data_IF_794394778374
#
_entry.id   IF_794394778374
#
_cell.length_a   1.000
_cell.length_b   1.000
_cell.length_c   1.000
_cell.angle_alpha   90.00
_cell.angle_beta   90.00
_cell.angle_gamma   90.00
#
_symmetry.space_group_name_H-M   'P 1'
#
loop_
_entity.id
_entity.type
_entity.pdbx_description
1 polymer ?
#
# COMPACT_ATOMS: atom_id res chain seq x y z
N UNK A 1 -37.93 -18.73 -23.13
CA UNK A 1 -36.83 -17.89 -23.16
C UNK A 1 -35.70 -17.68 -23.03
N UNK A 2 -34.47 -17.42 -23.83
CA UNK A 2 -33.14 -17.60 -23.38
C UNK A 2 -32.94 -16.05 -23.03
N UNK A 3 -32.50 -16.11 -21.67
CA UNK A 3 -31.27 -14.62 -21.01
C UNK A 3 -30.55 -14.69 -21.73
N UNK A 4 -29.87 -13.86 -22.27
CA UNK A 4 -28.93 -12.78 -23.14
C UNK A 4 -28.13 -12.98 -22.21
N UNK A 5 -26.97 -13.82 -21.80
CA UNK A 5 -25.53 -13.06 -21.45
C UNK A 5 -25.28 -11.82 -22.29
N UNK A 6 -25.12 -10.61 -21.63
CA UNK A 6 -24.91 -9.69 -21.50
C UNK A 6 -23.41 -9.63 -21.38
N UNK A 7 -22.38 -9.92 -22.32
CA UNK A 7 -21.03 -10.48 -22.00
C UNK A 7 -20.27 -8.89 -21.90
N UNK A 8 -19.93 -8.96 -20.44
CA UNK A 8 -18.96 -7.47 -20.37
C UNK A 8 -17.23 -7.95 -21.14
N UNK A 9 -17.40 -6.57 -22.20
CA UNK A 9 -16.53 -6.76 -22.75
C UNK A 9 -15.53 -5.42 -22.59
N UNK A 10 -14.54 -5.57 -21.78
CA UNK A 10 -13.78 -4.51 -21.46
C UNK A 10 -13.30 -4.00 -22.47
N UNK A 11 -13.51 -2.30 -22.28
CA UNK A 11 -12.82 -1.65 -23.70
C UNK A 11 -11.24 -1.96 -23.71
N UNK A 12 -10.82 -1.81 -24.75
CA UNK A 12 -9.54 -1.94 -25.18
C UNK A 12 -8.64 -1.13 -24.48
N UNK A 13 -7.41 -2.10 -23.96
CA UNK A 13 -7.04 -1.55 -22.90
C UNK A 13 -5.56 -0.42 -22.97
N UNK A 14 -5.82 0.69 -24.46
CA UNK A 14 -5.39 1.84 -24.82
C UNK A 14 -5.81 3.19 -24.55
N UNK A 15 -6.71 3.35 -22.99
CA UNK A 15 -7.16 3.39 -22.81
C UNK A 15 -8.20 4.01 -21.43
N UNK A 16 -6.67 3.54 -20.42
CA UNK A 16 -7.69 4.57 -19.02
C UNK A 16 -7.51 5.91 -19.01
N UNK A 17 -8.57 6.47 -18.73
CA UNK A 17 -8.54 8.22 -18.80
C UNK A 17 -8.70 8.91 -17.84
N UNK A 18 -9.77 8.01 -17.28
CA UNK A 18 -9.97 8.81 -15.40
C UNK A 18 -9.97 7.64 -14.57
N UNK A 19 -9.29 8.27 -13.66
CA UNK A 19 -8.48 7.59 -12.67
C UNK A 19 -9.50 8.17 -11.21
N UNK A 20 -10.35 6.80 -10.59
CA UNK A 20 -10.63 8.38 -8.84
C UNK A 20 -10.03 7.30 -7.86
N UNK A 21 -9.54 8.00 -7.05
CA UNK A 21 -8.97 7.64 -5.65
C UNK A 21 -9.47 7.84 -4.77
N UNK A 22 -9.86 6.54 -3.30
CA UNK A 22 -11.00 6.96 -2.32
C UNK A 22 -10.04 6.83 -1.41
N UNK A 23 -10.02 8.12 -1.13
CA UNK A 23 -9.37 8.08 0.77
C UNK A 23 -8.29 9.40 0.16
N UNK A 24 -8.32 10.30 1.28
CA UNK A 24 -6.88 11.57 0.65
C UNK A 24 -5.63 11.52 2.08
N UNK A 25 -5.76 10.09 2.51
CA UNK A 25 -4.43 9.86 3.55
C UNK A 25 -3.18 9.98 2.35
N UNK A 26 -2.48 9.63 3.46
CA UNK A 26 -0.87 9.63 2.93
C UNK A 26 -0.44 8.49 1.49
N UNK A 27 -1.37 7.54 1.44
CA UNK A 27 -1.33 6.33 0.55
C UNK A 27 -2.69 6.71 -0.43
N UNK A 28 -3.75 7.24 -0.29
CA UNK A 28 -4.63 7.84 -1.63
C UNK A 28 -3.77 9.38 -2.05
N UNK A 29 -2.70 10.10 -1.47
CA UNK A 29 -2.59 11.37 -1.99
C UNK A 29 -1.29 10.73 -2.84
N UNK A 30 -0.53 9.88 -2.39
CA UNK A 30 0.72 9.46 -3.50
C UNK A 30 0.51 8.84 -4.63
N UNK A 31 -1.15 8.14 -4.12
CA UNK A 31 -1.48 7.29 -5.47
C UNK A 31 -1.90 7.99 -6.67
N UNK A 32 -2.51 8.83 -5.74
CA UNK A 32 -3.75 9.93 -6.60
C UNK A 32 -2.18 10.90 -7.63
N UNK A 33 -1.39 11.55 -6.78
CA UNK A 33 0.34 11.58 -7.38
C UNK A 33 0.87 11.50 -8.74
N UNK A 34 0.58 9.99 -8.29
CA UNK A 34 1.30 9.23 -9.59
C UNK A 34 0.42 8.89 -10.51
N UNK A 35 -1.27 8.79 -10.63
CA UNK A 35 -1.83 9.22 -11.39
C UNK A 35 -1.89 10.06 -12.82
N UNK A 36 -1.90 11.26 -11.56
CA UNK A 36 -1.96 12.60 -12.62
C UNK A 36 -0.44 12.94 -12.87
N UNK A 37 0.32 12.05 -12.25
CA UNK A 37 1.86 12.09 -13.12
C UNK A 37 2.13 11.64 -14.52
N UNK A 38 0.87 10.31 -14.70
CA UNK A 38 0.63 9.86 -15.90
C UNK A 38 -0.23 10.21 -17.24
N UNK A 39 -0.74 11.42 -17.10
CA UNK A 39 -1.00 12.03 -17.33
C UNK A 39 -3.19 11.99 -17.68
N UNK A 40 -3.43 11.05 -16.56
CA UNK A 40 -4.77 10.88 -16.34
C UNK A 40 -5.48 11.76 -15.92
N UNK A 41 -7.04 12.11 -16.15
CA UNK A 41 -7.81 12.83 -15.73
C UNK A 41 -7.75 11.92 -14.17
N UNK A 42 -7.05 12.73 -12.88
CA UNK A 42 -7.10 11.78 -11.57
C UNK A 42 -8.26 12.66 -10.48
N UNK A 43 -9.29 11.80 -9.67
CA UNK A 43 -10.23 12.40 -9.45
C UNK A 43 -9.88 11.63 -7.94
N UNK A 44 -9.73 12.66 -6.64
CA UNK A 44 -9.23 12.49 -5.57
C UNK A 44 -10.55 12.69 -4.57
N UNK A 45 -10.88 11.84 -3.96
CA UNK A 45 -11.92 11.45 -3.25
C UNK A 45 -11.88 11.19 -1.59
N UNK A 46 -12.53 12.52 -0.55
CA UNK A 46 -12.46 11.64 0.55
C UNK A 46 -14.09 12.50 1.04
N UNK A 47 -14.63 12.01 2.15
CA UNK A 47 -16.12 12.96 2.57
C UNK A 47 -15.69 13.90 3.71
N UNK A 48 -14.38 13.94 3.69
CA UNK A 48 -13.97 14.90 5.03
C UNK A 48 -13.44 16.15 4.01
N UNK A 49 -13.43 17.19 4.02
CA UNK A 49 -13.20 18.56 3.11
C UNK A 49 -11.55 18.73 3.83
N UNK A 50 -11.20 18.05 5.16
CA UNK A 50 -10.13 18.63 5.71
C UNK A 50 -9.06 17.48 5.58
N UNK A 51 -9.58 16.17 5.13
CA UNK A 51 -8.67 15.55 4.49
C UNK A 51 -8.51 15.35 2.99
N UNK A 52 -9.20 16.03 1.90
CA UNK A 52 -8.78 16.27 0.72
C UNK A 52 -7.77 17.51 0.62
N UNK A 53 -7.92 18.73 1.75
CA UNK A 53 -6.94 19.65 1.72
C UNK A 53 -5.68 19.06 2.18
N UNK A 54 -5.57 18.15 3.27
CA UNK A 54 -3.96 17.56 3.97
C UNK A 54 -3.85 16.92 2.58
N UNK A 55 -4.30 16.07 2.14
CA UNK A 55 -4.32 15.20 0.55
C UNK A 55 -3.23 16.31 -0.85
N UNK A 56 -4.19 17.02 -0.86
CA UNK A 56 -3.72 18.09 -1.58
C UNK A 56 -2.28 18.79 -1.39
N UNK A 57 -1.99 19.18 -0.08
CA UNK A 57 -0.93 19.64 0.46
C UNK A 57 0.02 18.21 0.56
N UNK A 58 -0.25 17.28 0.79
CA UNK A 58 0.95 15.98 1.14
C UNK A 58 1.93 16.40 -0.92
N UNK A 59 0.82 16.36 -1.75
CA UNK A 59 0.97 16.11 -2.86
C UNK A 59 1.75 17.37 -3.83
N UNK A 60 1.28 18.55 -3.52
CA UNK A 60 2.20 19.86 -3.42
C UNK A 60 3.34 19.71 -2.97
N UNK A 61 3.23 19.42 -1.80
CA UNK A 61 4.69 19.44 -0.53
C UNK A 61 5.89 18.57 -1.27
N UNK A 62 5.12 17.71 -2.09
CA UNK A 62 6.32 16.01 -2.62
C UNK A 62 6.63 16.92 -4.12
N UNK A 63 5.99 17.12 -4.92
CA UNK A 63 6.60 17.90 -6.26
C UNK A 63 7.14 19.34 -6.11
N UNK A 64 6.91 20.80 -5.12
CA UNK A 64 7.49 21.05 -4.22
C UNK A 64 9.05 21.00 -4.00
N UNK A 65 9.29 19.71 -3.05
CA UNK A 65 10.76 19.23 -3.30
C UNK A 65 11.42 18.93 -3.92
N UNK A 66 10.29 18.22 -5.06
CA UNK A 66 11.27 17.80 -6.14
C UNK A 66 11.94 18.40 -6.90
N UNK A 67 11.08 20.18 -7.45
CA UNK A 67 11.59 21.00 -7.83
C UNK A 67 12.48 21.44 -7.21
N UNK A 68 12.87 21.72 -5.75
CA UNK A 68 13.93 22.00 -5.21
C UNK A 68 15.00 21.34 -5.60
N UNK A 69 15.29 20.02 -6.06
CA UNK A 69 15.72 19.12 -5.95
C UNK A 69 16.32 18.96 -7.46
N UNK A 70 15.99 19.40 -8.63
CA UNK A 70 15.98 19.76 -9.64
C UNK A 70 15.41 18.25 -10.42
N UNK A 71 14.48 17.77 -9.73
CA UNK A 71 13.71 16.54 -10.25
C UNK A 71 12.26 16.34 -10.74
N UNK A 72 12.36 18.10 -11.08
CA UNK A 72 10.76 18.48 -11.48
C UNK A 72 11.05 19.92 -11.83
N UNK A 73 10.09 19.62 -12.82
CA UNK A 73 9.74 21.27 -13.22
C UNK A 73 8.85 22.47 -12.77
N UNK A 74 8.40 23.48 -12.74
CA UNK A 74 7.45 24.11 -12.40
C UNK A 74 6.32 23.39 -13.61
N UNK A 75 7.07 24.00 -14.83
CA UNK A 75 5.70 22.93 -15.81
C UNK A 75 5.64 22.27 -15.81
N UNK A 76 6.28 20.83 -15.32
CA UNK A 76 5.63 19.33 -15.03
C UNK A 76 4.46 19.44 -13.23
N UNK A 77 5.03 20.26 -12.74
CA UNK A 77 3.62 20.59 -11.62
C UNK A 77 2.48 21.18 -12.14
N UNK A 78 2.60 22.01 -12.82
CA UNK A 78 1.46 22.78 -13.42
C UNK A 78 0.81 21.67 -14.52
N UNK A 79 1.19 21.18 -15.27
CA UNK A 79 0.59 19.86 -16.17
C UNK A 79 -0.31 18.49 -15.37
N UNK A 80 0.78 18.41 -14.35
CA UNK A 80 0.48 17.32 -13.26
C UNK A 80 -0.85 17.92 -12.49
N UNK A 81 -0.98 18.85 -12.08
CA UNK A 81 -2.28 19.36 -11.05
C UNK A 81 -2.97 19.64 -11.64
N UNK A 82 -2.94 20.26 -13.47
CA UNK A 82 -4.54 20.58 -14.29
C UNK A 82 -5.13 18.32 -14.35
N UNK A 83 -4.43 18.01 -14.44
CA UNK A 83 -5.21 16.43 -14.60
C UNK A 83 -5.67 16.08 -12.76
N UNK A 84 -5.67 16.72 -12.02
CA UNK A 84 -6.24 15.99 -10.13
C UNK A 84 -7.48 17.49 -10.49
N UNK A 85 -8.71 16.81 -9.46
CA UNK A 85 -9.73 17.26 -9.33
C UNK A 85 -9.63 16.76 -7.56
N UNK A 86 -10.79 17.35 -6.57
CA UNK A 86 -11.32 16.58 -5.43
C UNK A 86 -12.68 16.69 -5.45
N UNK A 87 -13.08 15.48 -4.76
CA UNK A 87 -14.53 15.27 -4.59
C UNK A 87 -14.90 14.94 -3.27
N UNK A 88 -15.84 14.86 -2.53
CA UNK A 88 -16.47 15.07 -2.08
C UNK A 88 -18.07 14.39 -1.74
N UNK A 89 -18.61 14.08 -3.41
CA UNK A 89 -19.59 13.20 -3.43
C UNK A 89 -18.38 12.10 -4.27
N UNK A 90 -18.88 10.82 -3.67
CA UNK A 90 -18.56 9.53 -4.22
C UNK A 90 -19.15 9.11 -5.58
N UNK A 91 -20.64 9.54 -5.81
CA UNK A 91 -21.18 8.82 -7.02
C UNK A 91 -20.46 10.55 -8.26
N UNK A 92 -20.76 11.00 -7.98
CA UNK A 92 -20.19 12.19 -9.00
C UNK A 92 -18.29 11.87 -9.10
N UNK A 93 -17.46 11.51 -8.15
CA UNK A 93 -15.87 11.20 -8.34
C UNK A 93 -16.18 9.90 -8.91
N UNK A 94 -16.88 8.72 -9.15
CA UNK A 94 -16.67 7.76 -9.60
C UNK A 94 -17.55 7.75 -11.12
N UNK A 95 -18.06 9.06 -11.50
CA UNK A 95 -18.85 8.79 -12.55
C UNK A 95 -17.66 9.10 -13.70
N UNK A 96 -17.91 7.90 -14.65
CA UNK A 96 -17.10 7.80 -16.00
C UNK A 96 -15.59 7.62 -15.75
N UNK A 97 -15.62 6.88 -14.41
CA UNK A 97 -14.09 6.04 -14.19
C UNK A 97 -13.94 5.25 -14.60
N UNK A 98 -12.61 4.75 -15.41
CA UNK A 98 -11.97 3.70 -15.79
C UNK A 98 -11.31 2.28 -14.58
N UNK A 99 -10.84 2.96 -13.69
CA UNK A 99 -10.19 2.63 -12.47
C UNK A 99 -10.56 3.15 -11.34
N UNK A 100 -10.87 2.52 -10.44
CA UNK A 100 -11.25 3.01 -8.76
C UNK A 100 -10.23 2.33 -7.77
N UNK A 101 -9.21 3.20 -6.89
CA UNK A 101 -8.24 2.69 -6.27
C UNK A 101 -8.53 3.18 -4.79
N UNK A 102 -8.81 2.41 -4.36
CA UNK A 102 -9.60 2.46 -2.80
C UNK A 102 -8.21 2.47 -1.72
N UNK A 103 -8.14 3.53 -0.83
CA UNK A 103 -6.83 3.69 0.02
C UNK A 103 -7.27 4.19 1.36
N UNK A 104 -8.97 3.58 1.74
CA UNK A 104 -8.56 4.25 3.38
C UNK A 104 -8.62 3.73 4.41
N UNK A 105 -8.59 3.42 5.92
CA UNK A 105 -8.31 3.00 6.89
C UNK A 105 -8.02 1.76 6.85
N UNK A 106 -7.21 0.64 7.04
CA UNK A 106 -7.74 -0.80 7.11
C UNK A 106 -8.63 -1.40 8.13
N UNK A 107 -10.13 -1.26 7.68
CA UNK A 107 -11.08 -1.75 8.18
C UNK A 107 -11.92 -2.57 7.05
N UNK A 108 -12.10 -3.96 7.96
CA UNK A 108 -12.78 -4.95 6.77
C UNK A 108 -14.05 -4.34 6.27
N UNK A 109 -15.43 -3.87 6.86
CA UNK A 109 -16.58 -3.49 7.10
C UNK A 109 -16.45 -2.13 6.47
N UNK A 110 -15.90 -1.17 6.42
CA UNK A 110 -15.44 -0.10 5.72
C UNK A 110 -15.16 -0.33 4.46
N UNK A 111 -14.17 -1.13 3.81
CA UNK A 111 -13.55 -1.47 3.25
C UNK A 111 -15.14 -2.52 1.53
N UNK A 112 -15.62 -3.20 2.00
CA UNK A 112 -16.61 -3.67 1.59
C UNK A 112 -17.86 -3.20 1.65
N UNK A 113 -18.57 -1.80 2.52
CA UNK A 113 -19.17 -0.52 2.28
C UNK A 113 -18.76 0.12 1.47
N UNK A 114 -17.92 0.13 0.97
CA UNK A 114 -17.40 1.16 0.17
C UNK A 114 -17.22 0.31 -1.39
N UNK A 115 -16.81 -0.65 -1.59
CA UNK A 115 -17.10 -1.41 -2.78
C UNK A 115 -18.22 -2.06 -3.18
N UNK A 116 -19.59 -1.83 -2.00
CA UNK A 116 -20.82 -2.28 -2.28
C UNK A 116 -21.45 -0.94 -3.01
N UNK A 117 -20.44 0.23 -2.50
CA UNK A 117 -21.34 1.53 -2.98
C UNK A 117 -20.48 1.52 -4.17
N UNK A 118 -19.45 1.14 -4.58
CA UNK A 118 -18.80 1.41 -6.09
C UNK A 118 -19.30 0.39 -7.20
N UNK A 119 -19.80 -0.53 -6.60
CA UNK A 119 -20.63 -1.73 -7.53
C UNK A 119 -21.90 -0.96 -8.49
N UNK A 120 -22.23 0.27 -7.19
CA UNK A 120 -23.46 0.85 -7.34
C UNK A 120 -23.24 2.19 -8.37
N UNK A 121 -22.41 3.23 -8.39
CA UNK A 121 -22.37 4.18 -8.48
C UNK A 121 -20.82 3.98 -10.13
N UNK A 122 -20.45 3.25 -9.85
CA UNK A 122 -18.79 3.48 -10.72
C UNK A 122 -19.53 2.40 -12.18
N UNK A 123 -18.99 2.91 -13.33
CA UNK A 123 -19.41 2.35 -14.76
C UNK A 123 -19.11 0.75 -14.49
N UNK A 124 -19.98 0.04 -15.04
CA UNK A 124 -19.84 -1.61 -14.99
C UNK A 124 -18.65 -1.75 -15.62
N UNK A 125 -18.02 -1.35 -16.86
CA UNK A 125 -16.37 -1.32 -16.72
C UNK A 125 -15.40 -0.92 -16.36
N UNK A 126 -15.67 -0.41 -15.59
CA UNK A 126 -14.79 0.09 -14.15
C UNK A 126 -13.81 -0.68 -13.44
N UNK A 127 -12.75 -1.09 -13.17
CA UNK A 127 -11.76 -2.11 -12.28
C UNK A 127 -11.98 -1.63 -10.75
N UNK A 128 -12.05 -2.17 -9.75
CA UNK A 128 -11.93 -1.76 -8.66
C UNK A 128 -11.01 -2.44 -7.78
N UNK A 129 -10.09 -1.43 -7.59
CA UNK A 129 -8.67 -1.77 -6.94
C UNK A 129 -8.98 -1.92 -5.21
N UNK A 130 -8.41 -2.15 -4.51
CA UNK A 130 -7.88 -1.88 -2.94
C UNK A 130 -6.15 -1.56 -2.98
N UNK A 131 -5.91 -0.83 -2.04
CA UNK A 131 -4.63 -0.62 -1.88
C UNK A 131 -4.43 -1.64 -0.41
N UNK A 132 -4.98 -2.55 0.02
CA UNK A 132 -4.98 -3.02 1.57
C UNK A 132 -3.90 -3.56 1.70
N UNK A 133 -2.76 -4.07 2.14
CA UNK A 133 -1.57 -4.44 3.14
C UNK A 133 -2.12 -5.38 3.57
N UNK A 134 -3.34 -6.30 3.58
CA UNK A 134 -3.24 -7.05 4.93
C UNK A 134 -4.78 -7.48 4.77
N UNK A 135 -5.70 -6.82 4.40
CA UNK A 135 -6.97 -7.81 4.29
C UNK A 135 -7.30 -8.64 2.74
N UNK A 136 -7.91 -9.85 3.51
CA UNK A 136 -7.91 -10.90 2.44
C UNK A 136 -8.94 -9.90 0.85
N UNK A 137 -8.46 -9.93 -0.01
CA UNK A 137 -9.15 -9.19 -1.60
C UNK A 137 -10.00 -10.18 -1.52
N UNK A 138 -10.42 -11.45 -1.51
CA UNK A 138 -11.85 -12.41 -1.48
C UNK A 138 -12.43 -11.95 -0.44
N UNK A 139 -12.31 -11.33 0.83
CA UNK A 139 -13.17 -11.37 1.81
C UNK A 139 -13.76 -9.40 1.52
N UNK A 140 -13.32 -8.80 0.76
CA UNK A 140 -13.66 -7.89 0.37
C UNK A 140 -14.67 -7.77 -1.33
N UNK A 141 -14.21 -8.55 -1.52
CA UNK A 141 -15.04 -8.65 -3.47
C UNK A 141 -16.36 -9.72 -2.49
N UNK A 142 -16.60 -10.46 -1.58
CA UNK A 142 -17.55 -11.60 -1.36
C UNK A 142 -18.99 -10.53 -1.43
N UNK A 143 -18.50 -9.05 -0.74
CA UNK A 143 -19.44 -8.26 0.04
C UNK A 143 -20.31 -7.68 -1.89
N UNK A 144 -19.99 -8.34 -2.83
CA UNK A 144 -20.37 -7.38 -4.38
C UNK A 144 -20.88 -8.78 -5.11
N UNK A 145 -21.34 -8.32 -5.92
CA UNK A 145 -22.11 -8.79 -6.95
C UNK A 145 -20.79 -8.95 -8.40
N UNK A 146 -19.64 -8.27 -8.19
CA UNK A 146 -19.07 -8.16 -9.29
C UNK A 146 -17.35 -8.68 -9.05
N UNK A 147 -17.30 -9.42 -8.37
CA UNK A 147 -15.90 -9.92 -7.92
C UNK A 147 -14.74 -10.03 -9.27
N UNK A 148 -15.43 -10.50 -10.24
CA UNK A 148 -15.00 -10.24 -11.56
C UNK A 148 -13.69 -9.50 -11.92
N UNK A 149 -13.90 -8.00 -11.85
CA UNK A 149 -13.13 -6.72 -11.65
C UNK A 149 -12.57 -6.03 -10.40
N UNK A 150 -12.75 -7.08 -9.21
CA UNK A 150 -12.09 -6.78 -8.28
C UNK A 150 -10.42 -7.35 -7.51
N UNK A 151 -9.89 -6.18 -7.69
CA UNK A 151 -8.18 -6.66 -7.63
C UNK A 151 -7.66 -5.86 -6.39
N UNK A 152 -6.63 -6.70 -5.85
CA UNK A 152 -5.38 -6.13 -4.74
C UNK A 152 -4.59 -5.25 -5.90
N UNK A 153 -4.04 -3.63 -5.69
CA UNK A 153 -3.09 -2.93 -6.12
C UNK A 153 -2.56 -2.18 -5.11
N UNK A 154 -1.48 -3.04 -4.41
CA UNK A 154 -0.55 -2.99 -3.01
C UNK A 154 0.33 -1.83 -3.70
N UNK A 155 0.39 -0.65 -3.42
CA UNK A 155 1.38 0.64 -3.40
C UNK A 155 2.54 0.78 -2.33
N UNK A 156 3.40 1.49 -1.75
CA UNK A 156 4.46 1.25 -1.63
C UNK A 156 5.23 2.68 -0.99
N UNK A 157 4.93 2.84 0.35
CA UNK A 157 4.95 4.17 1.12
C UNK A 157 6.40 4.65 0.76
N UNK A 158 7.46 6.11 0.69
CA UNK A 158 6.35 6.83 -0.62
C UNK A 158 5.66 6.26 -1.99
N UNK A 159 4.71 6.41 -2.51
CA UNK A 159 4.27 5.97 -3.56
C UNK A 159 5.16 6.08 -4.45
N UNK A 160 5.69 7.89 -4.87
CA UNK A 160 6.14 8.24 -5.98
C UNK A 160 7.10 7.35 -6.04
N UNK A 161 8.39 7.23 -5.14
CA UNK A 161 9.56 6.87 -5.39
C UNK A 161 9.47 5.33 -5.48
N UNK A 162 8.52 4.10 -4.66
CA UNK A 162 8.86 2.97 -4.75
C UNK A 162 8.27 2.64 -6.25
N UNK A 163 9.15 2.02 -6.47
CA UNK A 163 8.69 1.31 -7.88
C UNK A 163 8.00 0.05 -7.95
N UNK A 164 7.68 -0.77 -7.23
CA UNK A 164 6.63 -2.16 -6.80
C UNK A 164 5.66 -1.78 -6.96
N UNK A 165 4.93 -2.70 -7.54
CA UNK A 165 3.58 -3.10 -7.23
C UNK A 165 2.89 -4.24 -6.89
N UNK A 166 2.89 -4.72 -6.16
CA UNK A 166 2.05 -6.21 -6.19
C UNK A 166 0.33 -5.65 -6.77
N UNK A 167 0.17 -6.81 -7.23
CA UNK A 167 -1.13 -7.41 -8.07
C UNK A 167 -1.77 -8.50 -6.94
N UNK A 168 -2.96 -8.10 -6.55
CA UNK A 168 -3.38 -9.38 -5.80
C UNK A 168 -4.36 -9.98 -6.02
N UNK A 169 -4.34 -11.18 -6.63
CA UNK A 169 -5.84 -11.95 -7.29
C UNK A 169 -6.52 -12.88 -6.75
N UNK A 170 -7.80 -12.77 -6.79
CA UNK A 170 -8.49 -13.62 -5.64
C UNK A 170 -9.03 -14.76 -6.88
N UNK A 171 -9.71 -15.76 -6.06
CA UNK A 171 -9.94 -16.46 -7.35
C UNK A 171 -11.16 -16.33 -8.56
N UNK A 172 -11.77 -15.52 -8.01
CA UNK A 172 -12.91 -14.99 -9.22
C UNK A 172 -12.44 -13.85 -10.03
N UNK A 173 -11.39 -13.31 -9.77
CA UNK A 173 -10.73 -12.07 -10.32
C UNK A 173 -10.43 -12.22 -11.45
N UNK A 174 -10.96 -11.76 -12.50
CA UNK A 174 -10.92 -12.28 -14.19
C UNK A 174 -9.52 -11.86 -15.01
N UNK A 175 -9.23 -13.02 -15.95
CA UNK A 175 -7.77 -12.56 -16.40
C UNK A 175 -7.80 -11.26 -17.36
N UNK A 176 -8.75 -10.83 -17.68
CA UNK A 176 -9.11 -9.46 -18.16
C UNK A 176 -8.84 -8.03 -17.48
N UNK A 177 -9.34 -8.54 -16.44
CA UNK A 177 -8.45 -7.84 -15.00
C UNK A 177 -7.57 -7.56 -14.51
N UNK A 178 -6.55 -8.91 -14.19
CA UNK A 178 -5.47 -9.24 -14.27
C UNK A 178 -4.56 -8.01 -15.59
N UNK A 179 -4.46 -8.55 -16.76
CA UNK A 179 -4.12 -8.01 -17.66
C UNK A 179 -3.97 -6.28 -17.72
N UNK A 180 -5.31 -5.78 -17.04
CA UNK A 180 -5.45 -4.41 -17.61
C UNK A 180 -4.63 -3.72 -16.56
N UNK A 181 -4.51 -4.28 -14.81
CA UNK A 181 -3.76 -3.89 -14.27
C UNK A 181 -2.52 -4.04 -14.13
N UNK A 182 -2.32 -4.99 -14.99
CA UNK A 182 -0.41 -5.08 -15.46
C UNK A 182 0.31 -3.63 -16.47
N UNK A 183 -0.80 -3.52 -17.47
CA UNK A 183 -0.50 -2.31 -18.27
C UNK A 183 -0.95 -1.40 -17.85
N UNK A 184 -1.78 -1.26 -16.58
CA UNK A 184 -2.07 0.39 -15.62
C UNK A 184 -0.74 0.25 -15.01
N UNK A 185 -0.40 -0.46 -14.43
CA UNK A 185 1.25 -0.53 -13.31
C UNK A 185 2.21 0.00 -14.31
N UNK A 186 2.23 -0.87 -15.66
CA UNK A 186 3.21 -0.69 -16.03
C UNK A 186 3.81 1.03 -16.83
N UNK A 187 2.33 1.36 -16.62
CA UNK A 187 2.29 2.93 -17.91
C UNK A 187 2.43 3.57 -16.60
N UNK A 188 2.16 3.72 -15.12
CA UNK A 188 2.33 4.27 -14.18
C UNK A 188 4.40 4.21 -13.47
N UNK A 189 5.11 3.63 -14.50
CA UNK A 189 6.18 3.47 -14.34
C UNK A 189 6.53 2.28 -12.99
N UNK A 190 5.58 1.55 -12.82
CA UNK A 190 5.86 0.62 -11.72
C UNK A 190 6.53 -0.75 -12.21
N UNK A 191 7.03 -1.02 -11.36
CA UNK A 191 7.06 -2.76 -11.48
C UNK A 191 6.34 -3.75 -11.11
N UNK A 192 5.85 -4.30 -11.46
CA UNK A 192 4.41 -5.11 -11.11
C UNK A 192 5.21 -6.69 -10.67
N UNK A 193 4.15 -6.91 -9.82
CA UNK A 193 4.38 -8.60 -9.41
C UNK A 193 3.04 -9.00 -9.19
N UNK A 194 2.43 -10.24 -10.24
CA UNK A 194 1.23 -10.71 -9.42
C UNK A 194 1.59 -11.66 -8.59
N UNK A 195 0.68 -11.68 -7.65
CA UNK A 195 0.67 -12.39 -6.22
C UNK A 195 -0.47 -12.95 -5.99
N UNK A 196 -0.72 -14.07 -5.81
CA UNK A 196 -2.27 -15.06 -4.73
C UNK A 196 -2.82 -14.40 -3.92
N UNK A 197 -4.03 -14.17 -2.84
CA UNK A 197 -4.95 -13.61 -2.40
C UNK A 197 -4.41 -14.61 -1.21
N UNK A 198 -3.39 -14.44 -0.66
CA UNK A 198 -3.02 -15.27 0.57
C UNK A 198 -2.26 -14.00 1.50
N UNK A 199 -2.60 -14.79 3.06
CA UNK A 199 -1.84 -13.70 3.73
C UNK A 199 -0.61 -12.82 4.15
N UNK A 200 -0.53 -11.88 3.95
CA UNK A 200 0.88 -11.43 3.95
C UNK A 200 1.26 -10.95 2.44
N UNK A 201 0.57 -11.31 1.53
CA UNK A 201 0.76 -11.21 0.13
C UNK A 201 2.55 -11.69 0.03
N UNK A 202 3.26 -11.21 -0.48
CA UNK A 202 4.74 -11.66 -1.18
C UNK A 202 5.62 -10.55 -0.29
N UNK A 203 5.24 -9.68 0.06
CA UNK A 203 6.32 -8.64 0.41
C UNK A 203 6.25 -8.76 2.09
N UNK A 204 4.88 -8.37 2.40
CA UNK A 204 4.95 -8.27 3.87
C UNK A 204 5.47 -9.71 4.77
N UNK A 205 4.83 -10.27 4.34
CA UNK A 205 5.45 -12.28 4.65
C UNK A 205 6.86 -12.00 4.60
N UNK A 206 7.52 -11.81 3.64
CA UNK A 206 8.73 -11.79 3.18
C UNK A 206 9.54 -11.08 4.22
N UNK A 207 9.04 -9.34 4.36
CA UNK A 207 10.04 -8.83 5.26
C UNK A 207 9.47 -8.94 6.61
N UNK A 208 8.26 -9.38 7.21
CA UNK A 208 8.34 -9.29 8.66
C UNK A 208 8.91 -10.60 9.12
N UNK A 209 8.97 -11.86 8.29
CA UNK A 209 9.14 -12.71 8.66
C UNK A 209 11.21 -12.40 8.53
N UNK A 210 11.33 -12.27 7.95
CA UNK A 210 12.88 -11.81 8.33
C UNK A 210 12.93 -11.23 9.50
N UNK A 211 12.68 -10.10 9.35
CA UNK A 211 12.44 -9.22 11.11
C UNK A 211 12.50 -9.96 12.03
N UNK A 212 11.51 -10.82 12.42
CA UNK A 212 11.31 -11.27 13.37
C UNK A 212 12.53 -12.15 13.50
N UNK A 213 13.20 -13.25 12.57
CA UNK A 213 14.48 -14.11 12.65
C UNK A 213 15.60 -12.83 13.18
N UNK A 214 15.34 -11.83 12.47
CA UNK A 214 16.18 -10.97 13.07
C UNK A 214 16.63 -10.48 14.34
N UNK A 215 15.45 -9.81 15.03
CA UNK A 215 15.01 -9.82 16.48
C UNK A 215 15.27 -10.94 17.29
N UNK A 216 15.34 -12.34 17.15
CA UNK A 216 15.71 -13.50 17.52
C UNK A 216 17.06 -13.60 17.81
N UNK A 217 17.61 -13.53 16.32
CA UNK A 217 19.19 -13.60 16.85
C UNK A 217 19.67 -12.28 17.25
N UNK A 218 19.61 -11.16 17.61
CA UNK A 218 19.16 -10.22 18.68
C UNK A 218 19.01 -10.79 20.03
N UNK A 219 18.27 -11.28 20.33
CA UNK A 219 18.11 -11.76 21.55
C UNK A 219 18.75 -12.93 22.17
N UNK A 220 19.05 -13.71 21.28
CA UNK A 220 19.97 -14.82 21.51
C UNK A 220 21.44 -14.24 21.34
N UNK A 221 21.54 -13.04 21.00
CA UNK A 221 23.09 -12.98 21.39
C UNK A 221 23.92 -13.13 20.43
N UNK A 222 23.01 -13.66 19.03
CA UNK A 222 24.09 -14.01 17.98
C UNK A 222 25.39 -13.10 17.36
N UNK A 223 24.76 -11.65 17.31
CA UNK A 223 25.76 -10.85 17.10
C UNK A 223 25.02 -9.11 17.54
N UNK A 224 25.92 -7.64 17.33
CA UNK A 224 24.96 -6.99 17.65
C UNK A 224 23.93 -6.59 17.10
N UNK A 225 23.08 -5.46 16.66
CA UNK A 225 22.16 -5.18 16.07
C UNK A 225 22.37 -4.43 14.64
N UNK A 226 24.06 -3.69 15.18
CA UNK A 226 24.68 -3.26 13.71
C UNK A 226 25.04 -4.26 13.20
N UNK A 227 25.79 -5.45 13.72
CA UNK A 227 26.30 -6.55 13.03
C UNK A 227 25.20 -6.88 12.16
N UNK A 228 24.20 -7.36 12.80
CA UNK A 228 22.86 -7.74 12.15
C UNK A 228 22.37 -7.55 10.68
N UNK A 229 22.53 -6.02 10.98
CA UNK A 229 21.87 -5.45 9.97
C UNK A 229 23.06 -5.23 8.72
N UNK A 230 24.42 -5.22 9.19
CA UNK A 230 25.39 -5.00 7.75
C UNK A 230 25.74 -6.32 7.53
N UNK A 231 25.37 -7.63 7.75
CA UNK A 231 25.47 -8.79 7.56
C UNK A 231 24.70 -8.80 6.24
N UNK A 232 23.21 -8.32 6.33
CA UNK A 232 22.28 -8.13 5.30
C UNK A 232 22.50 -7.24 4.51
N UNK A 233 23.21 -5.95 4.63
CA UNK A 233 23.58 -4.85 4.05
C UNK A 233 24.35 -5.12 3.17
N UNK A 234 25.49 -5.85 3.47
CA UNK A 234 26.84 -6.27 2.76
C UNK A 234 27.03 -7.50 2.04
N UNK A 235 26.35 -8.71 2.95
CA UNK A 235 26.43 -9.75 2.26
C UNK A 235 25.03 -10.25 1.38
N UNK A 236 24.27 -9.95 1.65
CA UNK A 236 23.01 -10.24 0.24
C UNK A 236 22.97 -8.85 -0.43
N UNK A 237 22.98 -7.64 -0.18
CA UNK A 237 22.99 -6.03 -1.16
C UNK A 237 21.91 -5.87 -0.55
N UNK A 238 20.40 -5.86 0.77
CA UNK A 238 19.99 -4.93 0.91
C UNK A 238 20.31 -3.59 0.71
N UNK A 239 19.58 -3.14 0.77
CA UNK A 239 19.67 -1.38 1.07
C UNK A 239 19.27 -0.84 2.22
N UNK A 240 18.97 -1.81 3.65
CA UNK A 240 18.95 -1.60 4.52
C UNK A 240 19.04 -3.04 5.31
N UNK A 241 19.43 -3.26 6.40
CA UNK A 241 18.85 -4.06 7.60
C UNK A 241 17.73 -4.64 7.75
N UNK A 242 17.73 -5.42 8.12
CA UNK A 242 16.34 -5.72 8.69
C UNK A 242 15.41 -5.64 10.26
N UNK A 243 16.44 -5.06 10.73
CA UNK A 243 16.48 -4.42 12.05
C UNK A 243 15.94 -2.63 11.73
N UNK A 244 16.92 -2.22 11.13
CA UNK A 244 16.67 -0.40 10.71
C UNK A 244 15.04 -0.76 9.74
N UNK A 245 15.10 -1.75 9.01
CA UNK A 245 13.65 -1.62 8.43
C UNK A 245 12.77 -1.90 9.55
N UNK A 246 12.99 -2.58 10.31
CA UNK A 246 11.58 -2.94 11.37
C UNK A 246 10.87 -1.69 11.86
N UNK A 247 12.22 -0.71 12.31
CA UNK A 247 12.09 0.57 13.30
C UNK A 247 11.11 1.27 12.29
N UNK A 248 12.01 1.08 10.65
CA UNK A 248 11.23 2.37 10.12
C UNK A 248 9.85 2.23 9.74
N UNK A 249 9.52 0.92 9.31
CA UNK A 249 8.17 0.34 9.16
C UNK A 249 7.49 0.52 10.26
N UNK A 250 7.73 0.21 11.55
CA UNK A 250 7.13 0.47 13.09
C UNK A 250 7.03 -0.91 13.59
N UNK A 251 7.52 -1.69 15.02
CA UNK A 251 7.74 -2.40 15.83
C UNK A 251 5.94 -3.11 15.47
N UNK A 252 4.95 -2.06 16.42
CA UNK A 252 3.87 -2.60 16.61
C UNK A 252 2.79 -2.99 15.11
N UNK A 253 3.05 -2.38 13.88
CA UNK A 253 2.90 -3.28 12.46
C UNK A 253 3.74 -4.08 12.43
N UNK A 254 4.82 -4.50 12.60
CA UNK A 254 5.23 -6.04 12.53
C UNK A 254 4.81 -7.06 13.22
N UNK A 255 4.67 -6.88 14.59
CA UNK A 255 4.16 -7.47 15.99
C UNK A 255 2.30 -7.87 14.73
N UNK A 256 1.59 -6.97 15.00
CA UNK A 256 0.08 -6.99 14.36
C UNK A 256 0.30 -8.13 12.93
N UNK A 257 1.25 -7.81 12.14
CA UNK A 257 0.94 -8.71 10.56
C UNK A 257 1.65 -10.46 11.00
N UNK A 258 2.42 -9.96 12.21
CA UNK A 258 2.89 -11.54 12.64
C UNK A 258 2.03 -12.21 13.19
N UNK A 259 1.41 -11.68 13.85
CA UNK A 259 0.12 -12.11 14.94
C UNK A 259 -1.01 -12.71 14.13
N UNK A 260 -1.30 -11.89 13.18
CA UNK A 260 -2.15 -12.02 11.78
C UNK A 260 -1.89 -13.35 10.95
N UNK A 261 -0.69 -13.22 10.41
CA UNK A 261 -0.18 -14.73 9.62
C UNK A 261 -0.05 -15.78 10.59
N UNK A 262 0.33 -16.02 11.89
CA UNK A 262 0.26 -16.98 12.75
C UNK A 262 -1.17 -17.76 12.58
N UNK A 263 -2.62 -16.72 12.98
CA UNK A 263 -3.57 -16.80 12.67
C UNK A 263 -3.85 -17.73 11.13
N UNK A 264 -3.87 -16.98 10.68
CA UNK A 264 -4.27 -17.50 9.15
C UNK A 264 -3.71 -18.44 8.53
N UNK A 265 -1.87 -18.75 9.09
CA UNK A 265 -1.54 -20.34 8.77
C UNK A 265 -1.85 -21.46 9.71
N UNK A 266 -2.32 -20.88 10.89
CA UNK A 266 -2.60 -21.59 12.24
C UNK A 266 -0.95 -22.09 12.66
N UNK A 267 0.13 -21.12 12.36
CA UNK A 267 1.44 -21.91 12.39
C UNK A 267 1.87 -20.74 13.72
N UNK A 268 2.44 -20.98 14.67
CA UNK A 268 3.28 -20.05 15.42
C UNK A 268 4.60 -20.01 15.10
N UNK A 269 5.25 -20.42 14.10
CA UNK A 269 6.36 -20.07 13.65
C UNK A 269 6.05 -18.39 13.81
N UNK A 270 5.29 -18.05 13.21
CA UNK A 270 5.33 -16.51 12.70
C UNK A 270 4.84 -15.91 14.05
N UNK A 271 4.87 -16.09 15.08
CA UNK A 271 4.51 -15.17 16.59
C UNK A 271 5.75 -14.70 16.26
N UNK A 272 5.05 -13.09 16.93
CA UNK A 272 6.35 -11.83 17.13
C UNK A 272 6.88 -12.58 18.33
N UNK A 273 8.28 -12.70 18.13
CA UNK A 273 9.54 -12.91 19.41
C UNK A 273 9.11 -12.08 20.44
N UNK A 274 9.57 -12.82 21.84
CA UNK A 274 8.94 -11.91 23.24
C UNK A 274 9.69 -10.69 23.01
N UNK A 275 10.66 -9.83 22.72
CA UNK A 275 11.64 -8.95 22.46
C UNK A 275 10.69 -7.89 21.77
N UNK A 276 10.13 -8.36 20.53
CA UNK A 276 9.34 -7.85 19.75
C UNK A 276 7.93 -7.30 21.25
N UNK A 277 7.24 -8.37 21.47
CA UNK A 277 6.42 -7.96 22.25
C UNK A 277 6.84 -6.90 23.19
N UNK A 278 7.98 -6.91 23.84
CA UNK A 278 8.38 -6.37 24.95
C UNK A 278 8.68 -4.96 24.56
N UNK A 279 9.49 -4.69 23.78
CA UNK A 279 9.40 -3.69 22.86
C UNK A 279 8.47 -2.42 22.54
N UNK A 280 7.33 -3.34 21.95
CA UNK A 280 5.88 -2.88 21.71
C UNK A 280 5.49 -2.33 22.86
N UNK A 281 5.27 -3.00 23.72
CA UNK A 281 4.49 -2.52 25.07
C UNK A 281 5.43 -0.97 26.35
N UNK A 282 6.73 -1.12 25.78
CA UNK A 282 6.91 0.34 26.35
C UNK A 282 7.34 0.87 25.28
N UNK A 283 6.25 0.89 24.77
CA UNK A 283 5.93 2.46 23.19
C UNK A 283 7.36 2.13 22.82
N UNK A 284 8.20 1.53 22.72
CA UNK A 284 9.43 1.42 22.03
C UNK A 284 9.28 1.11 20.12
N UNK A 285 8.45 1.82 19.64
CA UNK A 285 7.79 1.34 18.10
C UNK A 285 8.61 1.87 16.88
N UNK A 286 9.33 2.21 16.93
CA UNK A 286 10.91 2.56 15.82
C UNK A 286 10.89 4.01 15.65
N UNK A 287 11.39 4.41 14.49
CA UNK A 287 11.85 5.82 14.10
C UNK A 287 10.72 6.26 14.52
N UNK A 288 9.40 6.73 14.31
CA UNK A 288 8.11 7.48 14.90
C UNK A 288 8.10 7.69 16.04
N UNK A 289 8.83 6.25 17.19
CA UNK A 289 8.41 7.10 18.64
C UNK A 289 9.89 7.65 19.06
N UNK A 290 10.82 7.76 18.00
CA UNK A 290 11.91 7.73 18.55
C UNK A 290 13.19 7.20 18.91
N UNK A 291 12.18 5.96 19.32
CA UNK A 291 12.81 4.43 19.85
C UNK A 291 12.55 3.18 19.35
N UNK A 292 13.49 2.64 19.50
CA UNK A 292 12.94 1.19 18.91
C UNK A 292 14.22 -0.12 19.35
N UNK A 293 14.00 -0.71 18.04
CA UNK A 293 15.72 -1.62 18.36
C UNK A 293 16.72 -0.61 18.56
N UNK A 294 16.93 0.62 17.55
CA UNK A 294 17.89 1.73 17.74
C UNK A 294 17.03 2.73 18.76
N UNK A 295 18.02 3.72 18.92
CA UNK A 295 17.51 5.11 19.04
C UNK A 295 17.74 6.12 18.30
N UNK A 296 16.78 6.79 18.07
CA UNK A 296 16.29 7.59 16.85
C UNK A 296 16.14 8.55 17.27
N UNK A 297 16.07 9.30 18.59
CA UNK A 297 16.07 10.75 19.06
C UNK A 297 16.73 11.81 18.64
N UNK A 298 17.54 11.54 18.68
CA UNK A 298 19.15 12.63 17.59
C UNK A 298 18.36 12.98 16.18
N UNK A 299 17.62 11.94 15.42
CA UNK A 299 17.52 11.66 14.18
C UNK A 299 18.41 10.93 13.15
N UNK A 300 19.62 10.49 13.45
CA UNK A 300 20.23 9.43 13.14
C UNK A 300 19.85 8.24 14.28
N UNK A 301 20.69 6.90 13.36
CA UNK A 301 20.70 5.57 14.38
C UNK A 301 21.21 5.33 14.16
N UNK A 302 21.05 5.10 16.29
CA UNK A 302 22.10 4.64 16.89
C UNK A 302 21.68 3.35 17.72
N UNK A 303 22.99 2.74 18.07
CA UNK A 303 22.47 1.14 18.71
C UNK A 303 22.18 1.16 19.95
N UNK A 304 21.73 0.58 20.48
CA UNK A 304 21.19 0.37 22.05
C UNK A 304 21.73 -0.65 22.78
N UNK A 305 21.92 -0.19 24.25
CA UNK A 305 22.60 -1.02 24.98
C UNK A 305 21.27 -1.36 26.50
N UNK A 306 20.44 -0.76 26.23
CA UNK A 306 19.05 -0.90 26.96
C UNK A 306 17.60 -1.43 26.73
N UNK A 307 17.93 -2.78 25.89
CA UNK A 307 16.80 -3.29 25.42
C UNK A 307 16.24 -4.13 26.72
N UNK A 308 15.34 -4.60 26.51
CA UNK A 308 14.40 -5.31 26.85
C UNK A 308 14.90 -6.99 26.93
N UNK A 309 16.07 -7.30 26.88
CA UNK A 309 16.38 -9.10 27.09
C UNK A 309 16.46 -9.77 27.90
#
# INVERSE_FOLDING_TARGET
MSLAYVGYSPRPLMGVRVVTVIGAGTMGAGIAQVCAQTGWETRLFDPFPDGLEKGMEIIDAFWDKGIARGKTTVEQKNEWSANLSTYSDMAEAVTGTDLVIEAVPEILELKQKIFCDLEKFAPAHAILATNTSGIPISDIAQATGCAERIIGMHFFNPVPIMNLLELIRHDKCSDSTITAVQLIGSAMGKTTILVNDVAGFATSRLGVTLGNEAIKMLADGVASAADIDTAMHLGYRHPMGPLELSDLVGLDVRRDILNNLAVAFNDDSYRPHPLLDALVAEGSLGKKSGKGIYDWSSGEKIERDDLPM
#
